data_IF_252552186448
#
_entry.id   IF_252552186448
#
_cell.length_a   1.000
_cell.length_b   1.000
_cell.length_c   1.000
_cell.angle_alpha   90.00
_cell.angle_beta   90.00
_cell.angle_gamma   90.00
#
_symmetry.space_group_name_H-M   'P 1'
#
loop_
_entity.id
_entity.type
_entity.pdbx_description
1 polymer ?
#
# COMPACT_ATOMS: atom_id res chain seq x y z
N UNK A 1 1.11 -22.48 8.20
CA UNK A 1 -0.55 -21.74 8.38
C UNK A 1 0.31 -20.31 9.07
N UNK A 2 0.97 -19.86 8.49
CA UNK A 2 1.51 -18.16 8.84
C UNK A 2 1.44 -16.90 7.99
N UNK A 3 1.55 -17.19 6.20
CA UNK A 3 1.69 -16.45 5.56
C UNK A 3 -0.23 -15.97 5.25
N UNK A 4 -0.86 -17.50 5.01
CA UNK A 4 -2.09 -16.79 4.48
C UNK A 4 -2.93 -15.95 5.86
N UNK A 5 -2.79 -16.36 7.14
CA UNK A 5 -3.13 -15.45 8.15
C UNK A 5 -2.69 -14.21 8.20
N UNK A 6 -1.67 -14.01 7.75
CA UNK A 6 -1.00 -12.44 7.79
C UNK A 6 -2.04 -11.65 6.31
N UNK A 7 -1.84 -12.21 5.53
CA UNK A 7 -2.74 -11.78 4.51
C UNK A 7 -4.18 -11.52 4.23
N UNK A 8 -5.08 -12.19 5.54
CA UNK A 8 -6.14 -11.95 5.79
C UNK A 8 -6.38 -11.14 7.09
N UNK A 9 -5.15 -10.77 7.60
CA UNK A 9 -5.28 -9.81 8.62
C UNK A 9 -4.91 -8.60 8.13
N UNK A 10 -4.14 -8.29 6.87
CA UNK A 10 -3.89 -6.87 6.22
C UNK A 10 -5.30 -6.62 5.26
N UNK A 11 -6.01 -7.98 4.80
CA UNK A 11 -7.12 -7.27 4.23
C UNK A 11 -7.68 -6.78 4.66
N UNK A 12 -8.39 -7.49 6.07
CA UNK A 12 -9.30 -7.15 6.99
C UNK A 12 -8.87 -5.94 7.20
N UNK A 13 -7.74 -5.52 7.66
CA UNK A 13 -6.95 -4.37 8.28
C UNK A 13 -7.30 -3.25 7.14
N UNK A 14 -7.49 -3.39 5.94
CA UNK A 14 -7.04 -2.61 4.79
C UNK A 14 -8.64 -2.08 4.47
N UNK A 15 -9.54 -3.23 4.71
CA UNK A 15 -11.03 -2.68 4.53
C UNK A 15 -11.50 -1.65 5.40
N UNK A 16 -11.53 -2.82 6.78
CA UNK A 16 -11.85 -1.44 7.86
C UNK A 16 -11.12 0.03 7.87
N UNK A 17 -10.16 -0.13 7.14
CA UNK A 17 -9.31 1.83 7.28
C UNK A 17 -9.56 2.13 5.75
N UNK A 18 -10.06 1.50 5.18
CA UNK A 18 -10.11 2.09 3.62
C UNK A 18 -9.45 2.60 3.17
N UNK A 19 -7.72 2.54 3.77
CA UNK A 19 -6.76 2.54 3.19
C UNK A 19 -5.44 1.60 3.86
N UNK A 20 -4.31 1.51 2.90
CA UNK A 20 -3.53 0.73 3.15
C UNK A 20 -1.94 1.38 3.00
N UNK A 21 -0.95 1.60 3.72
CA UNK A 21 0.18 2.37 3.38
C UNK A 21 1.26 1.15 2.80
N UNK A 22 2.08 1.70 1.48
CA UNK A 22 3.13 0.67 1.48
C UNK A 22 4.37 0.56 2.20
N UNK A 23 4.63 0.54 3.41
CA UNK A 23 4.94 -0.05 4.29
C UNK A 23 3.88 -1.18 5.07
N UNK A 24 3.07 -0.88 5.21
CA UNK A 24 2.42 -2.13 6.11
C UNK A 24 1.68 -3.22 5.04
N UNK A 25 2.31 -2.76 3.53
CA UNK A 25 2.11 -3.96 2.45
C UNK A 25 3.44 -4.72 2.57
N UNK A 26 4.57 -4.10 2.54
CA UNK A 26 5.85 -4.60 2.92
C UNK A 26 6.63 -5.01 4.27
N UNK A 27 5.74 -4.63 5.45
CA UNK A 27 5.76 -5.70 6.47
C UNK A 27 4.92 -6.52 6.54
N UNK A 28 3.21 -6.86 6.45
CA UNK A 28 2.62 -8.01 5.99
C UNK A 28 3.33 -9.13 5.10
N UNK A 29 4.27 -8.07 3.88
CA UNK A 29 4.81 -9.15 2.98
C UNK A 29 6.20 -8.46 2.93
N UNK A 30 6.94 -9.43 3.20
CA UNK A 30 8.38 -9.11 3.15
C UNK A 30 8.52 -9.21 1.50
N UNK A 31 9.04 -8.02 1.21
CA UNK A 31 8.84 -7.81 -0.72
C UNK A 31 9.65 -8.39 -1.84
N UNK A 32 9.94 -9.29 -1.28
CA UNK A 32 10.72 -10.47 -2.42
C UNK A 32 9.57 -11.53 -3.20
N UNK A 33 8.59 -11.70 -3.02
CA UNK A 33 7.31 -12.67 -3.33
C UNK A 33 6.79 -12.54 -4.69
N UNK A 34 6.72 -11.60 -5.33
CA UNK A 34 5.19 -10.76 -6.00
C UNK A 34 6.06 -9.63 -7.31
N UNK A 35 6.16 -10.56 -8.36
CA UNK A 35 6.61 -9.69 -10.08
C UNK A 35 5.67 -8.35 -9.81
N UNK A 36 6.12 -7.16 -10.51
CA UNK A 36 5.30 -6.10 -10.76
C UNK A 36 3.99 -6.11 -11.26
N UNK A 37 4.05 -7.32 -11.58
CA UNK A 37 2.40 -7.37 -12.25
C UNK A 37 1.66 -8.05 -11.44
N UNK A 38 1.78 -8.83 -10.63
CA UNK A 38 1.13 -9.48 -9.42
C UNK A 38 0.95 -8.28 -8.83
N UNK A 39 1.82 -7.28 -7.98
CA UNK A 39 1.49 -6.15 -7.22
C UNK A 39 0.33 -4.97 -8.04
N UNK A 40 0.50 -4.70 -9.03
CA UNK A 40 -0.50 -4.11 -10.10
C UNK A 40 -1.74 -4.57 -9.73
N UNK A 41 -2.34 -6.45 -10.14
CA UNK A 41 -3.52 -6.83 -9.99
C UNK A 41 -3.58 -7.06 -7.98
N UNK A 42 -2.63 -6.93 -7.36
CA UNK A 42 -3.20 -6.52 -6.02
C UNK A 42 -3.85 -5.09 -5.35
N UNK A 43 -3.46 -4.22 -6.18
CA UNK A 43 -3.63 -2.89 -5.87
C UNK A 43 -4.97 -2.84 -6.72
N UNK A 44 -5.46 -2.82 -7.92
CA UNK A 44 -6.27 -3.36 -8.23
C UNK A 44 -7.59 -3.75 -7.09
N UNK A 45 -7.28 -5.43 -6.92
CA UNK A 45 -8.17 -5.70 -6.35
C UNK A 45 -8.50 -4.82 -4.86
N UNK A 46 -7.42 -4.20 -4.41
CA UNK A 46 -7.13 -3.36 -3.33
C UNK A 46 -8.70 -2.04 -3.44
N UNK A 47 -8.26 -1.97 -5.06
CA UNK A 47 -8.73 -0.79 -5.09
C UNK A 47 -10.56 -0.65 -5.20
N UNK A 48 -10.58 -2.07 -5.85
CA UNK A 48 -12.28 -2.72 -6.26
C UNK A 48 -12.72 -2.96 -4.73
N UNK A 49 -11.94 -3.27 -3.58
CA UNK A 49 -12.43 -3.42 -2.44
C UNK A 49 -12.90 -2.52 -1.69
N UNK A 50 -12.75 -1.03 -2.34
CA UNK A 50 -12.37 0.33 -1.81
C UNK A 50 -11.52 0.39 -0.36
N UNK A 51 -10.51 0.09 -0.66
CA UNK A 51 -8.98 0.08 -0.14
C UNK A 51 -8.04 0.66 -0.98
N UNK A 52 -7.62 2.10 -0.57
CA UNK A 52 -6.61 3.03 -1.00
C UNK A 52 -5.30 2.23 -0.74
N UNK A 53 -4.49 2.21 -1.44
CA UNK A 53 -2.95 2.04 -1.58
C UNK A 53 -2.07 3.50 -1.25
N UNK A 54 -1.84 4.10 0.11
CA UNK A 54 -0.92 5.56 -0.16
C UNK A 54 0.64 4.72 0.51
N UNK A 55 1.23 6.07 -0.33
CA UNK A 55 2.69 5.92 0.40
C UNK A 55 2.94 6.53 1.19
N UNK A 56 3.56 5.65 2.14
CA UNK A 56 3.98 5.97 3.09
C UNK A 56 5.24 6.86 3.45
N UNK A 57 5.59 7.77 2.36
CA UNK A 57 6.57 8.26 2.18
C UNK A 57 5.68 10.06 2.38
N UNK A 58 4.46 10.38 2.38
CA UNK A 58 3.83 11.95 3.10
C UNK A 58 5.05 12.46 3.91
N UNK A 59 6.28 12.42 3.27
CA UNK A 59 7.06 13.54 4.00
C UNK A 59 9.13 13.71 3.39
N UNK A 60 8.95 13.87 2.21
CA UNK A 60 10.07 14.33 1.18
C UNK A 60 9.88 14.52 -0.30
N UNK A 61 9.31 15.68 -0.55
CA UNK A 61 9.70 16.80 -0.20
C UNK A 61 8.61 17.78 -0.80
N UNK A 62 8.58 18.94 0.11
CA UNK A 62 8.62 20.66 -0.21
C UNK A 62 7.80 21.43 -1.25
N UNK A 63 7.24 22.59 -0.91
CA UNK A 63 7.17 23.20 -1.56
C UNK A 63 7.98 24.13 -2.27
N UNK A 64 8.08 24.06 -3.88
CA UNK A 64 8.61 25.07 -4.40
C UNK A 64 7.47 26.24 -4.68
N UNK A 65 7.25 27.23 -4.15
CA UNK A 65 7.12 28.39 -4.55
C UNK A 65 8.15 28.84 -4.82
N UNK A 66 8.74 29.17 -5.99
CA UNK A 66 9.60 30.21 -6.21
C UNK A 66 9.12 30.78 -7.77
N UNK A 67 8.52 32.07 -7.03
CA UNK A 67 7.93 33.03 -7.83
C UNK A 67 9.45 33.20 -8.64
N UNK A 68 9.81 33.04 -10.10
CA UNK A 68 10.42 33.80 -10.91
C UNK A 68 9.87 35.14 -12.03
N UNK A 69 9.97 36.34 -10.82
CA UNK A 69 9.88 37.26 -11.72
C UNK A 69 10.92 37.86 -12.97
#
# INVERSE_FOLDING_TARGET
>A
MKQQDMMDSLLELGVQRGTLTCQELSDAFPSEFFPLEELERFLSLLEELGVKVVDSEKKLKRKTRQNHI
#
